data_IF_848135259854
#
_entry.id   IF_848135259854
#
_cell.length_a   1.000
_cell.length_b   1.000
_cell.length_c   1.000
_cell.angle_alpha   90.00
_cell.angle_beta   90.00
_cell.angle_gamma   90.00
#
_symmetry.space_group_name_H-M   'P 1'
#
loop_
_entity.id
_entity.type
_entity.pdbx_description
1 polymer ?
#
# COMPACT_ATOMS: atom_id res chain seq x y z
N UNK A 1 74.48 50.78 7.14
CA UNK A 1 73.81 50.86 8.01
C UNK A 1 72.74 50.31 7.52
N UNK A 2 72.59 48.94 7.93
CA UNK A 2 71.68 47.84 6.63
C UNK A 2 70.19 47.62 7.44
N UNK A 3 68.82 47.71 6.42
CA UNK A 3 67.93 47.32 6.61
C UNK A 3 67.57 45.83 6.90
N UNK A 4 66.83 45.43 7.21
CA UNK A 4 66.89 43.99 7.84
C UNK A 4 65.12 43.83 6.73
N UNK A 5 65.47 42.60 6.19
CA UNK A 5 64.34 42.01 5.14
C UNK A 5 63.57 40.70 5.41
N UNK A 6 62.18 41.15 6.32
CA UNK A 6 61.37 40.55 7.26
C UNK A 6 60.92 39.60 5.68
N UNK A 7 61.36 38.05 6.25
CA UNK A 7 60.57 36.82 5.34
C UNK A 7 59.08 36.71 6.12
N UNK A 8 58.14 36.77 5.75
CA UNK A 8 56.58 35.97 6.15
C UNK A 8 55.83 35.81 5.12
N UNK A 9 55.59 34.57 4.58
CA UNK A 9 54.48 34.35 3.40
C UNK A 9 54.45 33.35 2.98
N UNK A 10 53.76 32.70 3.16
CA UNK A 10 53.51 30.84 2.55
C UNK A 10 53.07 29.51 3.64
N UNK A 11 51.91 29.58 3.98
CA UNK A 11 51.10 28.56 4.64
C UNK A 11 49.84 28.92 4.46
N UNK A 12 48.99 29.02 3.63
CA UNK A 12 47.77 28.77 3.60
C UNK A 12 46.99 27.97 2.11
N UNK A 13 46.87 27.01 1.87
CA UNK A 13 46.29 25.66 0.69
C UNK A 13 46.56 24.69 1.22
N UNK A 14 45.26 24.19 1.54
CA UNK A 14 45.03 22.88 1.62
C UNK A 14 43.99 21.96 3.22
N UNK A 15 42.60 22.27 2.81
CA UNK A 15 41.74 21.98 3.76
C UNK A 15 40.31 22.65 2.96
N UNK A 16 39.88 21.60 2.06
CA UNK A 16 38.59 21.82 1.57
C UNK A 16 38.39 20.84 1.05
N UNK A 17 38.45 19.54 1.03
CA UNK A 17 37.77 18.04 0.50
C UNK A 17 38.19 17.11 1.21
N UNK A 18 36.39 17.22 1.88
CA UNK A 18 36.46 16.18 3.06
C UNK A 18 35.43 16.21 3.68
N UNK A 19 34.10 16.75 2.89
CA UNK A 19 32.51 16.34 3.27
C UNK A 19 31.74 15.90 2.58
N UNK A 20 32.49 15.00 1.47
CA UNK A 20 30.92 14.40 0.47
C UNK A 20 30.75 12.66 0.78
N UNK A 21 31.70 12.43 1.66
CA UNK A 21 31.25 10.75 2.25
C UNK A 21 30.72 10.38 3.38
N UNK A 22 30.20 11.28 4.01
CA UNK A 22 28.94 11.02 4.87
C UNK A 22 27.74 10.49 4.83
N UNK A 23 27.25 10.39 3.54
CA UNK A 23 26.27 9.54 3.21
C UNK A 23 25.51 7.81 3.13
N UNK A 24 27.04 7.59 2.92
CA UNK A 24 27.14 6.28 2.27
C UNK A 24 27.10 5.12 3.62
N UNK A 25 27.92 5.45 4.27
CA UNK A 25 28.29 4.45 5.64
C UNK A 25 27.48 4.25 6.52
N UNK A 26 26.17 5.18 6.61
CA UNK A 26 24.78 4.91 7.38
C UNK A 26 23.90 3.75 6.76
N UNK A 27 23.56 3.34 5.54
CA UNK A 27 22.81 2.50 5.07
C UNK A 27 24.19 1.19 5.13
N UNK A 28 25.05 1.05 4.61
CA UNK A 28 26.07 0.12 5.03
C UNK A 28 25.71 -0.45 6.07
N UNK A 29 25.88 0.23 7.23
CA UNK A 29 25.61 -0.05 8.78
C UNK A 29 24.28 -1.10 8.70
N UNK A 30 23.16 -0.22 8.58
CA UNK A 30 22.03 -1.17 8.73
C UNK A 30 22.05 -2.29 8.24
N UNK A 31 22.16 -2.49 6.79
CA UNK A 31 22.46 -3.92 6.09
C UNK A 31 23.46 -4.98 6.37
N UNK A 32 24.44 -4.43 6.74
CA UNK A 32 26.07 -5.37 6.92
C UNK A 32 25.40 -5.86 9.08
N UNK A 33 24.57 -5.16 9.36
CA UNK A 33 24.42 -6.04 11.11
C UNK A 33 22.44 -6.73 10.74
N UNK A 34 21.69 -6.46 10.28
CA UNK A 34 20.43 -7.04 10.40
C UNK A 34 19.81 -6.96 9.05
N UNK A 35 19.13 -8.19 8.76
CA UNK A 35 18.11 -7.57 7.82
C UNK A 35 16.94 -6.96 7.96
N UNK A 36 16.40 -6.16 6.39
CA UNK A 36 15.30 -5.21 6.28
C UNK A 36 13.86 -6.23 6.32
N UNK A 37 13.25 -6.67 7.55
CA UNK A 37 12.00 -7.18 7.37
C UNK A 37 10.91 -6.29 6.75
N UNK A 38 10.10 -6.84 5.90
CA UNK A 38 8.85 -6.27 5.52
C UNK A 38 7.65 -6.91 6.00
N UNK A 39 6.64 -6.12 6.19
CA UNK A 39 5.06 -7.02 6.27
C UNK A 39 4.69 -7.37 4.83
N UNK A 40 4.36 -8.72 5.31
CA UNK A 40 4.27 -10.37 3.89
C UNK A 40 2.65 -9.72 4.11
N UNK A 41 1.96 -8.74 3.69
CA UNK A 41 0.82 -8.74 3.29
C UNK A 41 -0.19 -9.67 2.40
N UNK A 42 -1.89 -9.42 2.64
CA UNK A 42 -2.04 -10.66 1.32
C UNK A 42 -3.06 -10.31 0.67
N UNK A 43 -2.06 -9.12 0.20
CA UNK A 43 -3.28 -8.17 -0.69
C UNK A 43 -2.46 -7.77 -2.11
N UNK A 44 -2.52 -7.90 -3.79
CA UNK A 44 -2.02 -7.57 -4.29
C UNK A 44 -0.91 -6.58 -4.52
N UNK A 45 -1.52 -5.50 -4.57
CA UNK A 45 -0.58 -3.85 -4.97
C UNK A 45 0.16 -4.20 -3.46
N UNK A 46 -0.10 -4.48 -2.47
CA UNK A 46 0.70 -4.48 -0.91
C UNK A 46 1.89 -5.53 -1.39
N UNK A 47 1.71 -6.83 -1.88
CA UNK A 47 2.77 -7.75 -2.04
C UNK A 47 3.71 -7.17 -3.32
N UNK A 48 2.84 -6.60 -4.04
CA UNK A 48 3.49 -5.98 -5.43
C UNK A 48 4.56 -4.58 -5.20
N UNK A 49 4.33 -3.85 -4.52
CA UNK A 49 5.00 -2.85 -3.66
C UNK A 49 6.23 -3.34 -2.80
N UNK A 50 5.75 -4.36 -1.74
CA UNK A 50 6.62 -5.26 -1.01
C UNK A 50 8.21 -5.68 -2.12
N UNK A 51 7.62 -5.92 -2.92
CA UNK A 51 8.53 -7.15 -4.23
C UNK A 51 9.49 -5.64 -4.82
N UNK A 52 9.03 -4.52 -4.98
CA UNK A 52 9.50 -3.51 -5.84
C UNK A 52 10.06 -2.48 -4.71
N UNK A 53 9.97 -2.73 -3.75
CA UNK A 53 11.04 -1.90 -2.31
C UNK A 53 11.96 -2.78 -2.23
N UNK A 54 11.45 -4.11 -2.45
CA UNK A 54 12.51 -4.99 -1.39
C UNK A 54 13.58 -5.51 -2.10
N UNK A 55 13.37 -5.11 -3.64
CA UNK A 55 14.70 -5.11 -4.93
C UNK A 55 15.53 -4.56 -4.91
N UNK A 56 14.64 -3.38 -4.56
CA UNK A 56 15.93 -2.22 -5.00
C UNK A 56 16.77 -2.16 -3.39
N UNK A 57 16.53 -2.51 -2.39
CA UNK A 57 16.80 -2.59 -1.54
C UNK A 57 18.42 -3.33 -1.29
N UNK A 58 17.53 -4.95 -1.71
CA UNK A 58 18.63 -5.91 -1.63
C UNK A 58 19.54 -5.76 -2.84
N UNK A 59 19.31 -4.91 -4.15
CA UNK A 59 20.24 -5.05 -5.38
C UNK A 59 21.16 -4.08 -5.27
N UNK A 60 20.51 -2.70 -4.75
CA UNK A 60 21.01 -1.36 -4.94
C UNK A 60 22.10 -0.86 -3.65
N UNK A 61 21.61 -1.85 -2.31
CA UNK A 61 21.96 -1.38 -1.05
C UNK A 61 22.89 -2.55 -0.65
N UNK A 62 22.68 -4.03 -0.85
CA UNK A 62 23.33 -5.34 -0.58
C UNK A 62 22.58 -5.66 0.52
N UNK A 63 21.40 -5.28 1.11
CA UNK A 63 20.55 -5.72 2.23
C UNK A 63 19.83 -6.92 1.38
N UNK A 64 19.79 -7.71 3.32
CA UNK A 64 19.59 -8.97 3.32
C UNK A 64 17.95 -8.49 3.05
N UNK A 65 16.87 -8.83 2.52
CA UNK A 65 15.08 -8.62 2.86
C UNK A 65 14.73 -9.79 2.92
N UNK A 66 13.57 -9.65 4.14
CA UNK A 66 12.62 -10.57 4.49
C UNK A 66 11.04 -10.41 4.32
N UNK A 67 10.30 -11.37 4.27
CA UNK A 67 9.01 -10.97 4.39
C UNK A 67 8.22 -11.86 5.33
N UNK A 68 7.47 -11.16 6.74
CA UNK A 68 6.86 -11.76 7.29
C UNK A 68 5.19 -11.92 7.11
N UNK A 69 4.57 -12.81 6.56
CA UNK A 69 3.25 -13.17 6.62
C UNK A 69 2.70 -12.67 7.59
N UNK A 70 1.47 -11.57 7.44
CA UNK A 70 0.65 -11.57 7.91
C UNK A 70 -0.59 -10.87 7.54
N UNK A 71 -1.90 -10.57 8.70
CA UNK A 71 -2.59 -9.40 8.65
C UNK A 71 -2.26 -7.85 8.81
N UNK A 72 -3.11 -6.76 8.45
CA UNK A 72 -2.75 -5.58 8.72
C UNK A 72 -2.37 -5.59 10.40
N UNK A 73 -3.82 -5.82 10.97
CA UNK A 73 -3.42 -5.54 12.15
C UNK A 73 -2.16 -6.23 13.56
N UNK A 74 -2.00 -7.56 12.86
CA UNK A 74 -0.65 -8.00 13.65
C UNK A 74 1.02 -7.47 13.33
N UNK A 75 0.37 -6.86 11.84
CA UNK A 75 1.98 -6.64 10.61
C UNK A 75 1.99 -5.02 11.47
N UNK A 76 1.55 -4.33 11.39
CA UNK A 76 1.05 -2.77 12.28
C UNK A 76 1.63 -2.74 13.78
N UNK A 77 1.29 -4.12 14.56
CA UNK A 77 1.69 -4.28 16.12
C UNK A 77 3.34 -4.75 15.73
N UNK A 78 3.85 -5.22 15.06
CA UNK A 78 5.41 -5.92 15.12
C UNK A 78 6.13 -4.63 14.02
N UNK A 79 5.56 -3.87 13.48
CA UNK A 79 6.12 -2.65 13.02
C UNK A 79 6.27 -1.67 14.41
N UNK A 80 5.63 -1.68 15.24
CA UNK A 80 5.91 -0.63 16.27
C UNK A 80 6.50 -1.46 17.18
N UNK A 81 6.69 -2.48 17.61
CA UNK A 81 8.02 -3.36 17.94
C UNK A 81 9.36 -3.55 17.71
N UNK A 82 9.42 -2.69 16.55
CA UNK A 82 10.49 -3.60 15.43
C UNK A 82 11.05 -4.67 14.62
N UNK A 83 10.16 -5.69 15.31
CA UNK A 83 10.17 -6.87 14.57
C UNK A 83 10.08 -7.17 13.19
N UNK A 84 9.52 -5.73 12.22
CA UNK A 84 9.03 -6.05 10.86
C UNK A 84 9.48 -4.12 10.97
N UNK A 85 10.19 -3.65 9.64
CA UNK A 85 10.93 -2.65 10.02
C UNK A 85 10.02 -2.05 8.64
N UNK A 86 9.80 -2.36 7.44
CA UNK A 86 8.39 -1.35 6.17
C UNK A 86 7.49 -2.05 5.88
N UNK A 87 6.68 -1.14 6.07
CA UNK A 87 4.69 -1.72 5.84
C UNK A 87 4.57 -0.91 4.41
N UNK A 88 4.86 -1.58 3.27
CA UNK A 88 5.10 -0.86 2.37
C UNK A 88 3.73 -0.22 1.23
N UNK A 89 2.92 -1.08 2.09
CA UNK A 89 1.10 0.01 2.19
C UNK A 89 0.40 0.04 2.87
N UNK A 90 0.74 1.19 3.70
CA UNK A 90 0.10 1.82 4.71
C UNK A 90 -1.09 2.32 4.62
N UNK A 91 -2.09 2.01 5.13
CA UNK A 91 -3.23 2.86 4.41
C UNK A 91 -3.76 3.94 5.83
N UNK A 92 -3.25 5.42 5.82
CA UNK A 92 -3.02 6.04 7.07
C UNK A 92 -4.42 6.03 7.73
N UNK A 93 -3.96 6.07 9.11
CA UNK A 93 -5.29 6.72 9.55
C UNK A 93 -6.58 6.06 9.70
N UNK A 94 -6.49 5.09 9.16
CA UNK A 94 -7.36 3.55 8.83
C UNK A 94 -7.47 2.74 10.58
N UNK A 95 -6.18 2.67 11.05
CA UNK A 95 -5.98 1.96 12.20
C UNK A 95 -5.91 2.27 13.56
N UNK A 96 -6.67 1.95 14.73
CA UNK A 96 -6.47 2.24 16.12
C UNK A 96 -5.00 2.05 16.44
N UNK A 97 -4.58 0.75 15.67
CA UNK A 97 -3.07 0.11 16.45
C UNK A 97 -1.92 0.84 15.90
N UNK A 98 -2.54 1.57 13.97
CA UNK A 98 -1.44 1.96 13.88
C UNK A 98 -1.21 4.11 14.62
N UNK A 99 -2.45 4.36 14.59
CA UNK A 99 -2.73 5.59 15.03
C UNK A 99 -2.10 6.17 16.71
N UNK A 100 -2.25 4.83 17.20
CA UNK A 100 -1.79 4.84 18.75
C UNK A 100 -0.16 4.67 18.31
N UNK A 101 0.42 3.86 17.75
CA UNK A 101 1.78 3.80 17.50
C UNK A 101 2.31 5.05 16.85
N UNK A 102 1.68 5.32 15.68
CA UNK A 102 1.98 6.62 15.76
C UNK A 102 1.90 8.06 16.68
N UNK A 103 1.23 8.00 17.41
CA UNK A 103 1.23 9.07 18.53
C UNK A 103 2.57 8.32 19.48
N UNK A 104 2.50 7.58 19.78
CA UNK A 104 3.78 7.15 20.65
C UNK A 104 5.18 7.26 19.78
N UNK A 105 5.20 7.81 18.71
CA UNK A 105 6.59 7.65 18.19
C UNK A 105 6.94 6.43 17.64
N UNK A 106 6.71 5.45 17.67
CA UNK A 106 6.97 4.21 17.23
C UNK A 106 6.84 3.87 15.77
N UNK A 107 6.27 4.48 15.09
CA UNK A 107 6.05 4.10 13.86
C UNK A 107 6.57 6.06 12.52
N UNK A 108 6.49 5.79 11.87
CA UNK A 108 6.46 7.08 11.05
C UNK A 108 6.11 6.92 9.67
N UNK A 109 4.86 7.47 9.14
CA UNK A 109 4.43 7.17 7.26
C UNK A 109 5.55 8.13 6.83
N UNK A 110 6.11 7.36 5.74
CA UNK A 110 6.72 8.44 4.69
C UNK A 110 6.71 7.85 3.04
N UNK A 111 6.49 9.43 2.73
CA UNK A 111 6.22 8.91 1.08
C UNK A 111 4.88 8.89 0.56
N UNK A 112 4.67 8.53 -0.49
CA UNK A 112 3.33 8.47 -1.29
C UNK A 112 3.84 6.93 -1.76
N UNK A 113 3.74 5.91 -2.02
CA UNK A 113 4.30 4.80 -2.86
C UNK A 113 2.73 4.69 -3.97
N UNK A 114 1.17 5.18 -3.67
CA UNK A 114 0.14 4.91 -4.13
C UNK A 114 -0.49 6.30 -3.81
N UNK A 115 -0.52 7.23 -5.55
CA UNK A 115 -1.76 8.46 -4.95
C UNK A 115 -2.86 7.98 -5.67
N UNK A 116 -4.35 8.75 -5.58
CA UNK A 116 -5.19 8.26 -6.06
C UNK A 116 -6.31 7.06 -5.47
N UNK A 117 -5.64 6.26 -4.36
CA UNK A 117 -6.20 5.23 -4.16
C UNK A 117 -7.49 5.40 -3.19
N UNK A 118 -8.44 4.81 -3.65
CA UNK A 118 -9.62 4.76 -3.24
C UNK A 118 -10.45 3.87 -2.80
N UNK A 119 -11.21 3.58 -1.60
CA UNK A 119 -12.11 2.41 -1.56
C UNK A 119 -13.33 2.44 -0.95
N UNK A 120 -14.38 1.62 -1.04
CA UNK A 120 -16.06 1.87 -0.40
C UNK A 120 -16.47 0.76 -0.83
N UNK A 121 -17.46 1.01 -0.42
CA UNK A 121 -18.64 -0.07 -1.12
C UNK A 121 -19.27 -0.04 -2.44
N UNK A 122 -19.19 -1.44 -3.17
CA UNK A 122 -19.41 -1.24 -4.53
C UNK A 122 -20.72 -1.85 -4.76
N UNK A 123 -21.29 -1.35 -5.72
CA UNK A 123 -22.52 -2.47 -6.59
C UNK A 123 -22.00 -2.59 -7.98
N UNK A 124 -22.46 -3.58 -8.52
CA UNK A 124 -22.16 -3.77 -10.57
C UNK A 124 -23.23 -2.67 -10.57
N UNK A 125 -22.50 -2.19 -11.79
CA UNK A 125 -23.18 -1.05 -12.58
C UNK A 125 -24.74 -1.93 -12.93
N UNK A 126 -24.93 -2.48 -13.63
CA UNK A 126 -26.21 -3.10 -14.38
C UNK A 126 -27.70 -2.93 -13.14
N UNK A 127 -27.25 -2.83 -12.08
CA UNK A 127 -28.00 -2.89 -10.67
C UNK A 127 -28.41 -1.74 -10.98
N UNK A 128 -27.81 -0.40 -11.25
CA UNK A 128 -28.54 0.56 -10.58
C UNK A 128 -28.36 1.22 -11.74
N UNK A 129 -27.70 1.31 -13.27
CA UNK A 129 -27.80 1.78 -14.23
C UNK A 129 -28.41 1.15 -15.61
N UNK A 130 -29.26 1.45 -16.81
CA UNK A 130 -29.56 1.04 -17.96
C UNK A 130 -31.02 0.37 -17.55
N UNK A 131 -31.14 -0.12 -18.71
CA UNK A 131 -32.32 -0.58 -18.51
C UNK A 131 -32.76 -2.25 -18.00
N UNK A 132 -33.63 -2.42 -17.56
CA UNK A 132 -34.06 -3.37 -16.87
C UNK A 132 -33.08 -3.78 -15.23
N UNK A 133 -32.33 -1.92 -14.75
CA UNK A 133 -31.97 -1.82 -13.48
C UNK A 133 -32.87 -2.32 -12.66
N UNK A 134 -31.94 -3.20 -11.28
CA UNK A 134 -33.30 -3.51 -10.48
C UNK A 134 -33.19 -2.42 -9.04
N UNK A 135 -32.03 -1.98 -8.95
CA UNK A 135 -32.06 -0.62 -7.95
C UNK A 135 -32.00 1.00 -8.65
N UNK A 136 -32.62 1.28 -9.18
CA UNK A 136 -31.62 2.71 -10.17
C UNK A 136 -32.30 3.63 -8.78
N UNK A 137 -32.47 3.40 -7.82
CA UNK A 137 -32.28 4.59 -6.60
C UNK A 137 -31.49 4.07 -5.98
N UNK A 138 -30.70 3.35 -6.17
CA UNK A 138 -29.69 2.71 -4.73
C UNK A 138 -28.44 3.86 -4.86
N UNK A 139 -28.10 4.83 -4.95
CA UNK A 139 -26.90 5.87 -4.91
C UNK A 139 -26.58 5.80 -3.80
N UNK A 140 -26.17 5.66 -2.95
CA UNK A 140 -26.17 5.65 -1.12
C UNK A 140 -25.85 4.53 -0.07
N UNK A 141 -24.85 4.83 0.50
CA UNK A 141 -24.93 3.01 1.33
C UNK A 141 -26.28 3.51 2.30
N UNK A 142 -26.98 4.72 2.29
CA UNK A 142 -27.97 4.69 3.37
C UNK A 142 -28.87 4.79 2.61
N UNK A 143 -29.24 4.34 1.75
CA UNK A 143 -30.49 3.50 0.82
C UNK A 143 -30.64 2.09 0.63
N UNK A 144 -29.54 1.07 1.00
CA UNK A 144 -29.21 0.38 1.42
C UNK A 144 -30.65 -0.72 2.42
N UNK A 145 -30.67 -0.26 3.39
CA UNK A 145 -31.82 -0.63 4.31
C UNK A 145 -32.80 -0.46 3.39
N UNK A 146 -33.56 -0.73 2.30
CA UNK A 146 -34.45 -1.02 1.22
C UNK A 146 -33.87 -2.22 0.21
N UNK A 147 -33.06 -2.30 0.07
CA UNK A 147 -32.51 -3.31 -0.80
C UNK A 147 -31.73 -4.59 -0.34
N UNK A 148 -32.05 -4.70 1.39
CA UNK A 148 -31.38 -6.22 1.84
C UNK A 148 -32.52 -7.20 0.90
N UNK A 149 -33.21 -7.43 0.67
CA UNK A 149 -33.62 -8.55 -0.40
C UNK A 149 -33.17 -8.62 -1.55
N UNK A 150 -33.10 -7.58 -2.45
CA UNK A 150 -32.07 -7.87 -3.63
C UNK A 150 -30.91 -9.02 -3.59
N UNK A 151 -30.09 -8.30 -2.19
CA UNK A 151 -28.95 -8.61 -1.75
C UNK A 151 -28.58 -9.91 -1.16
N UNK A 152 -29.95 -11.05 -1.09
CA UNK A 152 -30.07 -11.71 -0.39
C UNK A 152 -28.95 -12.45 0.30
N UNK A 153 -28.62 -12.74 1.45
CA UNK A 153 -28.16 -14.00 1.99
C UNK A 153 -28.03 -15.33 1.59
N UNK A 154 -28.38 -15.87 1.56
CA UNK A 154 -28.14 -17.86 1.09
C UNK A 154 -28.05 -18.16 2.76
N UNK A 155 -27.22 -17.96 3.56
CA UNK A 155 -27.24 -18.42 4.73
C UNK A 155 -27.72 -17.82 5.65
N UNK A 156 -28.35 -16.45 5.44
CA UNK A 156 -29.17 -15.95 6.63
C UNK A 156 -30.66 -15.33 6.12
N UNK A 157 -31.37 -16.27 6.23
CA UNK A 157 -32.83 -16.00 5.52
C UNK A 157 -33.00 -14.48 5.80
N UNK A 158 -33.80 -13.44 5.26
CA UNK A 158 -34.33 -12.36 5.36
C UNK A 158 -33.26 -11.41 5.56
N UNK A 159 -32.29 -12.10 5.77
CA UNK A 159 -30.62 -10.54 5.29
C UNK A 159 -30.32 -10.39 4.01
N UNK A 160 -29.86 -9.20 3.63
CA UNK A 160 -28.94 -9.22 2.88
C UNK A 160 -27.42 -9.86 3.13
N UNK A 161 -26.29 -9.60 2.24
CA UNK A 161 -24.79 -10.22 2.59
C UNK A 161 -24.11 -9.19 1.49
N UNK A 162 -23.36 -8.33 2.81
CA UNK A 162 -22.43 -7.12 2.53
C UNK A 162 -20.88 -8.25 2.51
N UNK A 163 -20.19 -8.32 1.41
CA UNK A 163 -18.71 -8.74 1.35
C UNK A 163 -18.02 -7.78 1.92
N UNK A 164 -17.53 -7.86 3.20
CA UNK A 164 -16.65 -7.03 3.84
C UNK A 164 -15.24 -7.38 3.39
N UNK A 165 -14.33 -6.94 3.76
CA UNK A 165 -12.75 -6.84 3.46
C UNK A 165 -12.87 -8.18 4.42
N UNK A 166 -11.63 -8.76 4.05
CA UNK A 166 -11.11 -10.20 4.67
C UNK A 166 -11.20 -9.58 5.98
N UNK A 167 -10.84 -10.99 6.99
CA UNK A 167 -10.61 -10.56 8.26
C UNK A 167 -9.45 -10.71 8.67
N UNK A 168 -9.07 -9.27 9.50
CA UNK A 168 -8.04 -8.60 9.96
C UNK A 168 -7.25 -7.36 9.33
N UNK A 169 -7.71 -7.64 8.31
CA UNK A 169 -7.98 -5.99 7.57
C UNK A 169 -8.21 -5.21 8.41
N UNK A 170 -7.96 -3.70 8.46
CA UNK A 170 -7.74 -2.45 9.12
C UNK A 170 -9.83 -1.99 8.45
N UNK A 171 -9.92 -2.69 7.37
CA UNK A 171 -11.04 -2.04 6.61
C UNK A 171 -12.04 -2.99 7.02
N UNK A 172 -12.39 -3.97 7.78
CA UNK A 172 -13.04 -4.67 8.07
C UNK A 172 -13.40 -4.53 9.18
N UNK A 173 -12.77 -3.76 10.41
CA UNK A 173 -13.03 -2.93 11.24
C UNK A 173 -13.93 -1.91 11.20
N UNK A 174 -13.75 -1.12 10.61
CA UNK A 174 -14.63 0.31 9.73
C UNK A 174 -15.68 -0.38 8.98
N UNK A 175 -16.08 -0.84 8.42
CA UNK A 175 -17.12 -1.12 7.36
C UNK A 175 -18.08 -2.28 8.72
N UNK A 176 -17.60 -2.66 9.28
CA UNK A 176 -18.15 -3.15 10.37
C UNK A 176 -19.03 -2.14 11.32
N UNK A 177 -17.81 -1.18 11.76
CA UNK A 177 -19.07 0.23 12.27
C UNK A 177 -19.87 0.86 11.51
N UNK A 178 -19.35 1.11 10.03
CA UNK A 178 -20.33 1.62 9.48
C UNK A 178 -21.53 1.05 8.99
N UNK A 179 -21.75 -0.51 8.71
CA UNK A 179 -23.21 -1.31 8.80
C UNK A 179 -24.05 -1.09 10.07
N UNK A 180 -23.27 -0.68 11.55
CA UNK A 180 -23.95 -0.67 12.61
C UNK A 180 -23.93 1.33 12.75
N UNK A 181 -23.75 2.24 12.22
CA UNK A 181 -23.61 3.50 11.63
C UNK A 181 -24.80 3.73 11.18
N UNK A 182 -24.94 3.53 9.80
CA UNK A 182 -25.84 3.26 9.36
C UNK A 182 -26.85 2.40 9.32
N UNK A 183 -27.35 2.00 10.51
CA UNK A 183 -28.21 1.04 10.85
C UNK A 183 -28.83 -0.23 9.95
N UNK A 184 -27.83 -0.52 9.78
CA UNK A 184 -27.70 -2.06 8.24
C UNK A 184 -27.46 -3.63 9.23
N UNK A 185 -26.65 -3.14 10.41
CA UNK A 185 -26.41 -4.90 11.23
C UNK A 185 -27.35 -5.69 11.30
N UNK A 186 -28.64 -5.35 11.66
CA UNK A 186 -30.08 -6.13 11.19
C UNK A 186 -30.46 -6.41 10.08
N UNK A 187 -30.13 -6.19 9.31
CA UNK A 187 -30.60 -5.81 7.94
C UNK A 187 -29.56 -6.75 6.83
N UNK A 188 -28.63 -6.37 7.29
CA UNK A 188 -26.71 -7.31 6.15
C UNK A 188 -26.42 -8.41 6.75
N UNK A 189 -26.25 -9.74 6.91
CA UNK A 189 -24.66 -10.24 7.22
C UNK A 189 -23.65 -9.86 6.72
N UNK A 190 -22.63 -9.58 7.86
CA UNK A 190 -21.19 -9.14 7.47
C UNK A 190 -20.50 -10.15 7.19
N UNK A 191 -20.26 -10.56 5.84
CA UNK A 191 -19.76 -11.89 5.53
C UNK A 191 -17.92 -11.13 5.19
N UNK A 192 -17.14 -11.90 5.71
CA UNK A 192 -16.05 -12.15 5.53
C UNK A 192 -15.35 -12.72 4.76
N UNK A 193 -14.85 -12.43 3.34
CA UNK A 193 -13.98 -13.44 2.53
C UNK A 193 -12.94 -14.00 3.33
N UNK A 194 -12.03 -14.75 3.39
CA UNK A 194 -10.45 -15.33 4.22
C UNK A 194 -9.42 -14.27 3.38
N UNK A 195 -9.51 -13.78 2.53
CA UNK A 195 -8.19 -13.46 1.21
C UNK A 195 -9.07 -12.24 0.69
N UNK A 196 -8.11 -11.50 -0.01
CA UNK A 196 -8.70 -10.67 -1.23
C UNK A 196 -8.79 -11.36 -2.77
N UNK A 197 -7.96 -12.05 -2.75
CA UNK A 197 -8.28 -13.09 -3.97
C UNK A 197 -9.58 -13.44 -4.18
N UNK A 198 -10.22 -14.38 -2.58
CA UNK A 198 -11.48 -14.49 -2.57
C UNK A 198 -12.90 -13.82 -2.43
N UNK A 199 -12.29 -12.41 -2.40
CA UNK A 199 -13.61 -11.66 -2.44
C UNK A 199 -13.45 -11.40 -3.91
N UNK A 200 -12.23 -11.02 -4.73
CA UNK A 200 -12.24 -11.04 -6.07
C UNK A 200 -12.50 -11.72 -6.49
N UNK A 201 -13.10 -13.22 -6.44
CA UNK A 201 -13.59 -14.57 -7.31
C UNK A 201 -15.26 -14.35 -7.12
N UNK A 202 -15.50 -14.09 -5.70
CA UNK A 202 -17.33 -13.77 -5.43
C UNK A 202 -17.42 -12.54 -6.47
N UNK A 203 -16.86 -11.33 -6.46
CA UNK A 203 -17.20 -10.36 -7.22
C UNK A 203 -17.14 -10.86 -8.92
N UNK A 204 -16.51 -11.40 -9.79
CA UNK A 204 -16.37 -12.01 -10.54
C UNK A 204 -17.48 -12.78 -11.07
N UNK A 205 -17.57 -13.92 -10.37
CA UNK A 205 -18.53 -14.86 -10.35
C UNK A 205 -19.63 -13.79 -10.30
N UNK A 206 -20.10 -13.10 -8.94
CA UNK A 206 -21.17 -12.16 -9.02
C UNK A 206 -21.93 -11.64 -11.04
N UNK A 207 -20.52 -10.78 -11.09
CA UNK A 207 -20.68 -9.99 -12.24
C UNK A 207 -21.09 -11.11 -13.57
N UNK A 208 -19.97 -11.50 -13.62
CA UNK A 208 -20.05 -13.15 -14.83
C UNK A 208 -21.77 -13.75 -14.98
N UNK A 209 -22.49 -14.00 -13.95
CA UNK A 209 -23.79 -14.26 -13.68
C UNK A 209 -24.91 -13.55 -13.70
N UNK A 210 -25.00 -12.16 -13.74
CA UNK A 210 -25.20 -10.86 -13.71
C UNK A 210 -26.07 -10.82 -12.34
N UNK A 211 -25.84 -11.82 -10.75
CA UNK A 211 -26.33 -11.42 -9.95
C UNK A 211 -26.13 -10.17 -9.01
N UNK A 212 -27.42 -10.29 -8.15
CA UNK A 212 -26.39 -8.98 -7.26
C UNK A 212 -25.46 -9.08 -6.03
N UNK A 213 -24.12 -8.24 -5.54
CA UNK A 213 -23.33 -7.86 -4.80
C UNK A 213 -23.63 -7.14 -4.41
N UNK A 214 -23.12 -6.92 -2.82
CA UNK A 214 -22.80 -5.44 -2.23
C UNK A 214 -21.55 -6.36 -1.87
N UNK A 215 -20.71 -5.43 -1.91
CA UNK A 215 -19.08 -5.56 -1.68
C UNK A 215 -18.58 -3.94 -1.31
N UNK A 216 -17.35 -4.33 -0.01
CA UNK A 216 -16.36 -3.46 -0.25
C UNK A 216 -15.46 -3.93 -1.22
N UNK A 217 -14.61 -3.00 -1.40
CA UNK A 217 -13.43 -2.77 -2.68
C UNK A 217 -12.63 -1.33 -2.51
N UNK A 218 -11.50 -1.59 -3.29
CA UNK A 218 -10.30 -0.91 -3.50
C UNK A 218 -10.13 -0.44 -4.44
N UNK A 219 -8.99 0.68 -4.76
CA UNK A 219 -8.20 0.94 -6.12
C UNK A 219 -7.15 1.10 -5.19
N UNK A 220 -5.87 0.87 -5.62
CA UNK A 220 -5.32 -0.50 -7.03
C UNK A 220 -5.70 -1.75 -6.72
N UNK A 221 -6.33 -2.29 -7.48
CA UNK A 221 -6.52 -3.59 -7.76
C UNK A 221 -6.38 -4.66 -9.43
N UNK A 222 -6.66 -5.80 -9.62
CA UNK A 222 -6.17 -6.23 -10.75
C UNK A 222 -7.61 -6.44 -11.34
N UNK A 223 -8.98 -5.54 -9.98
CA UNK A 223 -10.21 -6.54 -10.69
C UNK A 223 -11.00 -4.96 -11.23
N UNK A 224 -10.80 -3.61 -10.84
CA UNK A 224 -11.57 -2.50 -10.60
C UNK A 224 -11.75 -2.51 -13.18
N UNK A 225 -10.47 -2.59 -13.05
CA UNK A 225 -10.61 -2.64 -15.06
C UNK A 225 -11.18 -3.41 -15.66
N UNK A 226 -11.67 -4.32 -14.54
CA UNK A 226 -12.76 -5.54 -15.17
C UNK A 226 -13.82 -6.04 -15.10
N UNK A 227 -14.39 -5.16 -14.00
CA UNK A 227 -15.99 -5.19 -13.75
C UNK A 227 -16.11 -3.68 -13.77
N UNK A 228 -17.54 -3.72 -14.34
CA UNK A 228 -18.02 -2.66 -14.27
C UNK A 228 -18.92 -2.01 -12.81
N UNK A 229 -18.40 -2.04 -12.06
CA UNK A 229 -18.88 -1.40 -10.68
C UNK A 229 -19.09 0.04 -10.48
N UNK A 230 -20.12 0.31 -9.66
CA UNK A 230 -20.74 1.78 -8.86
C UNK A 230 -20.24 1.79 -7.16
N UNK A 231 -19.76 3.09 -6.80
CA UNK A 231 -19.37 3.27 -5.69
C UNK A 231 -20.18 3.60 -5.29
N UNK A 232 -21.23 3.30 -4.34
CA UNK A 232 -22.27 3.86 -3.21
C UNK A 232 -21.51 5.21 -2.10
N UNK A 233 -22.08 6.21 -2.31
CA UNK A 233 -22.05 7.77 -1.66
C UNK A 233 -21.66 7.16 -0.43
N UNK A 234 -21.27 7.38 0.50
CA UNK A 234 -21.28 8.03 1.93
C UNK A 234 -22.19 9.13 2.57
N UNK A 235 -22.63 9.24 3.72
CA UNK A 235 -23.11 10.61 3.99
C UNK A 235 -22.41 11.40 3.43
N UNK A 236 -22.46 12.66 3.63
CA UNK A 236 -21.98 14.40 3.49
C UNK A 236 -21.33 13.97 4.63
N UNK A 237 -20.08 14.38 4.48
CA UNK A 237 -18.94 14.67 5.51
C UNK A 237 -18.15 13.51 6.06
N UNK A 238 -18.66 12.22 5.58
CA UNK A 238 -17.88 11.01 6.05
C UNK A 238 -16.91 10.61 4.93
N UNK A 239 -17.16 11.38 3.49
CA UNK A 239 -15.65 10.97 2.86
C UNK A 239 -14.29 11.11 3.03
N UNK A 240 -14.02 10.05 3.41
CA UNK A 240 -12.58 10.50 4.19
C UNK A 240 -11.06 10.09 2.65
N UNK A 241 -10.21 11.44 3.04
CA UNK A 241 -9.25 11.37 2.30
C UNK A 241 -8.34 9.99 2.73
N UNK A 242 -8.18 9.23 1.16
CA UNK A 242 -7.22 7.98 1.41
C UNK A 242 -5.75 8.33 1.45
N UNK A 243 -4.81 8.14 2.20
CA UNK A 243 -3.72 8.21 2.23
C UNK A 243 -2.82 6.99 2.42
N UNK A 244 -1.85 6.25 1.31
CA UNK A 244 -0.83 5.71 1.41
C UNK A 244 0.61 5.89 2.09
N UNK A 245 0.98 5.28 2.58
CA UNK A 245 2.21 6.22 2.93
C UNK A 245 3.29 4.23 3.07
N UNK A 246 4.36 4.50 2.70
CA UNK A 246 5.23 3.47 3.39
C UNK A 246 5.37 3.64 4.99
N UNK A 247 5.09 2.67 5.59
CA UNK A 247 4.88 2.58 7.06
C UNK A 247 6.70 1.93 7.62
N UNK A 248 7.24 2.66 8.91
CA UNK A 248 8.51 2.33 9.17
C UNK A 248 8.04 2.19 10.48
N UNK A 249 9.40 1.34 10.95
CA UNK A 249 9.33 1.48 12.30
C UNK A 249 10.37 2.64 12.49
N UNK A 250 9.95 3.26 14.10
CA UNK A 250 11.06 4.14 14.67
C UNK A 250 12.49 4.10 14.01
N UNK A 251 12.72 2.81 14.95
CA UNK A 251 14.20 2.34 14.98
C UNK A 251 14.84 2.36 13.56
N UNK A 252 14.53 2.31 12.41
CA UNK A 252 14.72 1.92 10.83
C UNK A 252 14.33 3.13 10.50
N UNK A 253 13.65 4.02 10.56
CA UNK A 253 13.62 5.53 10.38
C UNK A 253 14.98 6.55 11.10
N UNK A 254 15.08 5.57 11.83
CA UNK A 254 16.17 6.92 12.48
C UNK A 254 17.73 6.43 12.34
N UNK A 255 18.15 4.70 12.17
CA UNK A 255 19.31 3.96 12.01
C UNK A 255 19.64 3.91 10.70
N UNK A 256 18.31 4.67 9.55
CA UNK A 256 18.96 3.93 8.14
C UNK A 256 18.22 5.11 7.27
N UNK A 257 19.23 6.58 7.22
CA UNK A 257 18.39 7.16 6.58
C UNK A 257 18.05 7.24 5.18
N UNK A 258 19.21 6.84 4.71
CA UNK A 258 19.88 6.54 3.16
C UNK A 258 18.62 5.83 2.42
N UNK A 259 18.26 4.39 3.20
CA UNK A 259 17.25 3.19 2.74
C UNK A 259 15.95 4.34 3.00
N UNK A 260 15.51 4.82 4.25
CA UNK A 260 14.48 5.84 3.92
C UNK A 260 14.18 7.23 2.96
N UNK A 261 15.31 7.70 2.89
CA UNK A 261 15.28 8.65 1.76
C UNK A 261 14.79 7.79 0.16
N UNK A 262 15.32 6.56 0.00
CA UNK A 262 14.66 5.66 -1.08
C UNK A 262 13.43 5.38 -0.83
N UNK A 263 12.71 5.00 -0.21
CA UNK A 263 11.43 5.14 0.43
C UNK A 263 10.68 5.66 0.37
N UNK A 264 11.02 6.79 0.88
CA UNK A 264 9.75 7.55 0.81
C UNK A 264 9.94 8.66 -0.81
N UNK A 265 10.81 8.50 -1.63
CA UNK A 265 10.71 8.41 -3.12
C UNK A 265 9.88 7.58 -4.39
N UNK A 266 9.73 6.36 -3.30
CA UNK A 266 8.75 5.45 -4.46
C UNK A 266 7.66 5.87 -4.20
N UNK A 267 7.19 6.03 -5.81
CA UNK A 267 5.95 6.26 -5.94
C UNK A 267 5.34 5.49 -7.58
N UNK A 268 4.70 4.72 -7.52
CA UNK A 268 3.98 4.15 -9.03
C UNK A 268 2.71 4.81 -9.53
N UNK A 269 2.58 5.37 -10.60
CA UNK A 269 1.42 6.18 -11.16
C UNK A 269 0.20 4.72 -10.60
N UNK A 270 -0.96 5.32 -10.72
CA UNK A 270 -2.03 4.27 -10.33
C UNK A 270 -2.61 3.08 -11.05
N UNK A 271 -2.71 4.42 -12.61
CA UNK A 271 -2.84 3.96 -13.99
C UNK A 271 -1.92 2.19 -14.71
N UNK A 272 -0.62 2.46 -13.91
CA UNK A 272 0.54 1.58 -14.46
C UNK A 272 0.47 0.73 -13.52
N UNK A 273 -0.22 0.84 -11.84
CA UNK A 273 -0.49 0.05 -10.97
C UNK A 273 -0.95 -0.98 -11.04
N UNK A 274 -2.58 -0.34 -11.52
CA UNK A 274 -3.94 -1.52 -12.16
C UNK A 274 -3.17 -1.96 -13.06
N UNK A 275 -2.66 -1.74 -14.07
CA UNK A 275 -2.47 -2.65 -15.33
C UNK A 275 -2.06 -3.51 -14.89
N UNK A 276 -0.58 -3.42 -14.33
CA UNK A 276 0.26 -4.28 -14.00
C UNK A 276 0.02 -5.29 -13.15
N UNK A 277 -1.39 -4.97 -12.26
CA UNK A 277 -1.84 -5.79 -11.66
C UNK A 277 -2.74 -7.00 -12.17
N UNK A 278 -3.20 -6.44 -13.72
CA UNK A 278 -4.53 -7.33 -14.24
C UNK A 278 -3.48 -7.76 -14.78
N UNK A 279 -2.32 -7.54 -15.57
CA UNK A 279 -1.68 -8.61 -16.27
C UNK A 279 -0.87 -9.42 -15.65
N UNK A 280 -0.66 -9.46 -14.31
CA UNK A 280 -0.48 -10.51 -12.90
C UNK A 280 -1.63 -11.29 -12.99
N UNK A 281 -2.58 -11.01 -12.91
CA UNK A 281 -3.22 -11.84 -12.47
C UNK A 281 -4.11 -12.86 -14.11
N UNK A 282 -4.05 -11.72 -14.56
CA UNK A 282 -4.04 -12.54 -16.32
C UNK A 282 -2.90 -13.95 -16.22
N UNK A 283 -1.62 -13.55 -16.17
CA UNK A 283 -0.67 -14.40 -16.37
C UNK A 283 -0.30 -14.91 -15.45
N UNK A 284 -1.18 -15.08 -14.21
CA UNK A 284 -1.04 -15.65 -13.39
C UNK A 284 0.54 -15.67 -12.77
N UNK A 285 1.18 -14.64 -12.47
CA UNK A 285 2.70 -14.23 -12.19
C UNK A 285 2.67 -14.17 -10.92
N UNK A 286 3.89 -14.85 -9.97
CA UNK A 286 4.08 -14.01 -8.37
C UNK A 286 4.66 -12.84 -8.44
N UNK A 287 4.29 -12.52 -7.26
CA UNK A 287 4.77 -10.86 -7.27
C UNK A 287 6.15 -10.68 -7.49
N UNK A 288 7.10 -11.01 -7.20
CA UNK A 288 8.61 -11.07 -7.22
C UNK A 288 8.95 -10.76 -9.05
N UNK A 289 8.63 -11.65 -9.49
CA UNK A 289 8.75 -11.61 -11.06
C UNK A 289 7.57 -10.63 -12.20
N UNK A 290 6.85 -10.09 -11.37
CA UNK A 290 5.70 -9.23 -11.94
C UNK A 290 6.74 -7.90 -11.45
N UNK A 291 7.39 -8.02 -10.26
CA UNK A 291 8.17 -6.76 -10.08
C UNK A 291 9.18 -6.08 -10.74
N UNK A 292 10.34 -7.62 -11.01
CA UNK A 292 11.24 -7.27 -11.46
C UNK A 292 10.83 -7.24 -13.02
N UNK A 293 10.07 -7.54 -13.61
CA UNK A 293 9.28 -6.82 -14.95
C UNK A 293 9.34 -5.44 -15.09
N UNK A 294 8.25 -5.47 -14.08
CA UNK A 294 7.91 -3.93 -14.42
C UNK A 294 9.40 -2.90 -14.04
N UNK A 295 10.01 -3.54 -12.89
CA UNK A 295 11.58 -2.06 -12.90
C UNK A 295 12.06 -2.11 -14.25
N UNK A 296 12.24 -3.62 -14.77
CA UNK A 296 13.21 -3.52 -16.39
C UNK A 296 12.24 -2.72 -17.46
N UNK A 297 11.48 -2.58 -17.76
CA UNK A 297 10.25 -2.11 -18.00
C UNK A 297 10.02 -0.35 -18.48
N UNK A 298 10.59 -0.27 -16.99
CA UNK A 298 10.43 1.18 -16.28
C UNK A 298 11.09 1.62 -15.23
N UNK A 299 12.40 1.89 -16.18
CA UNK A 299 13.97 2.23 -15.59
C UNK A 299 13.67 3.82 -14.84
N UNK A 300 12.91 4.40 -15.57
CA UNK A 300 11.92 5.58 -15.04
C UNK A 300 12.20 5.74 -13.58
N UNK A 301 11.49 4.34 -13.09
CA UNK A 301 10.66 4.48 -11.74
C UNK A 301 11.69 4.58 -10.76
N UNK A 302 12.40 3.21 -11.04
CA UNK A 302 13.70 3.13 -9.95
C UNK A 302 14.48 4.47 -9.70
N UNK A 303 14.92 4.64 -11.28
CA UNK A 303 15.82 5.97 -11.25
C UNK A 303 15.64 7.16 -10.64
N UNK A 304 14.42 7.59 -10.34
CA UNK A 304 13.75 8.50 -9.63
C UNK A 304 14.02 8.10 -8.29
N UNK A 305 13.62 7.06 -7.93
CA UNK A 305 13.67 6.51 -6.45
C UNK A 305 15.42 6.64 -5.77
N UNK A 306 15.78 6.15 -6.60
CA UNK A 306 17.57 6.17 -5.88
C UNK A 306 18.11 6.95 -6.77
N UNK A 307 19.17 7.57 -5.91
CA UNK A 307 19.86 8.80 -6.17
C UNK A 307 21.35 8.57 -6.56
N UNK A 308 21.52 7.54 -5.29
CA UNK A 308 23.39 7.06 -5.81
C UNK A 308 23.26 6.19 -6.96
N UNK A 309 24.64 7.01 -7.57
CA UNK A 309 24.80 6.17 -8.83
C UNK A 309 25.33 4.55 -8.87
N UNK A 310 25.85 4.29 -7.89
CA UNK A 310 26.64 2.67 -7.85
C UNK A 310 25.30 1.81 -7.44
N UNK A 311 24.51 2.61 -6.78
CA UNK A 311 23.34 1.43 -6.35
C UNK A 311 22.47 1.33 -7.41
N UNK A 312 22.19 2.49 -8.26
CA UNK A 312 21.85 2.75 -9.62
C UNK A 312 22.75 1.51 -10.76
N UNK A 313 23.49 1.58 -10.16
CA UNK A 313 24.34 0.43 -11.45
C UNK A 313 24.41 -0.78 -11.21
N UNK A 314 24.27 -1.16 -9.89
CA UNK A 314 23.98 -2.50 -9.01
C UNK A 314 22.44 -3.31 -9.56
N UNK A 315 21.57 -2.14 -9.46
CA UNK A 315 19.91 -2.46 -10.05
C UNK A 315 20.32 -2.65 -11.18
N UNK A 316 20.46 -1.76 -12.17
CA UNK A 316 20.46 -1.60 -13.68
C UNK A 316 21.35 -3.73 -14.26
N UNK A 317 22.09 -3.81 -13.38
CA UNK A 317 22.85 -4.60 -13.49
C UNK A 317 21.71 -6.44 -13.05
N UNK A 318 21.25 -6.43 -11.72
CA UNK A 318 20.17 -7.08 -11.43
C UNK A 318 18.64 -7.58 -12.23
N UNK A 319 18.37 -6.35 -13.29
CA UNK A 319 17.36 -6.57 -14.10
C UNK A 319 18.02 -7.34 -15.49
#
# INVERSE_FOLDING_TARGET
MPTAFSRRSLLAAGLSLGLLAAGSAQAADWCASKPVKFAGVNWESGMLLTELMGFVLQHGYDCKVDSIPGNSITLEQALANDDIQVFAEEWIGRSEAWNKAAAAGKVVGVGAPIEGATEGWYVPRYLVEGEGAKAPNLKTIADLGQYAELFRDPEEPGKGRFYNCPAGWTCELENTQMLQSYGLSDKYTNFRPGTGPALDAAIVSATKRKQPILTYYWSPTPLLGRVDMVQLKPRDGEAKRIQVQAGLSKAFHDGAPELVAVLSRVNVPIELLNRTLAEQAEAKQDAPTTAKALLKAHPELWQAWVTDAAARNKIQAAL
#
